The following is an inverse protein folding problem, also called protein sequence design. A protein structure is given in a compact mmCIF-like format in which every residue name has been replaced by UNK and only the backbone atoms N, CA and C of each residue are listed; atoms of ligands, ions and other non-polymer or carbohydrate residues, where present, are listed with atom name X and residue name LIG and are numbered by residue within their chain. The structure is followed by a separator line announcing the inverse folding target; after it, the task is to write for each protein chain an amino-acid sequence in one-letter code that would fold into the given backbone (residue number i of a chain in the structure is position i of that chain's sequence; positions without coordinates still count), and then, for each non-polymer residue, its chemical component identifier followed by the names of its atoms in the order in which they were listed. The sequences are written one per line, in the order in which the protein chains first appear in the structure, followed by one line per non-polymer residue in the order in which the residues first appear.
data_IF_448729371981
#
_entry.id   IF_448729371981
#
_cell.length_a   1.000
_cell.length_b   1.000
_cell.length_c   1.000
_cell.angle_alpha   90.00
_cell.angle_beta   90.00
_cell.angle_gamma   90.00
#
_symmetry.space_group_name_H-M   'P 1'
#
loop_
_entity.id
_entity.type
_entity.pdbx_description
1 polymer ?
#
# COMPACT_ATOMS: atom_id res chain seq x y z
N UNK A 1 -8.40 11.46 -22.21
CA UNK A 1 -8.10 9.93 -21.41
C UNK A 1 -7.35 9.04 -21.96
N UNK A 2 -7.77 8.45 -23.32
CA UNK A 2 -6.75 7.57 -24.01
C UNK A 2 -5.16 8.09 -23.89
N UNK A 3 -4.74 9.14 -24.43
CA UNK A 3 -3.11 9.35 -24.01
C UNK A 3 -2.38 9.19 -22.51
N UNK A 4 -3.38 9.23 -21.54
CA UNK A 4 -2.83 9.09 -20.20
C UNK A 4 -2.91 7.17 -20.30
N UNK A 5 -3.84 6.72 -20.50
CA UNK A 5 -3.82 5.15 -20.45
C UNK A 5 -2.87 4.41 -21.34
N UNK A 6 -2.69 5.09 -22.85
CA UNK A 6 -1.79 4.44 -23.33
C UNK A 6 -0.10 5.02 -23.00
N UNK A 7 -0.03 5.92 -22.16
CA UNK A 7 1.61 6.07 -21.72
C UNK A 7 1.99 5.11 -20.24
N UNK A 8 0.27 4.84 -19.61
CA UNK A 8 0.43 3.91 -18.74
C UNK A 8 0.61 2.88 -18.57
N UNK A 9 -0.02 2.16 -19.96
CA UNK A 9 0.08 0.75 -20.87
C UNK A 9 1.34 0.24 -21.69
N UNK A 10 2.29 1.68 -21.81
CA UNK A 10 3.31 1.49 -22.84
C UNK A 10 4.11 1.27 -21.56
N UNK A 11 4.38 1.60 -20.31
CA UNK A 11 5.23 1.64 -19.67
C UNK A 11 5.60 0.59 -19.03
N UNK A 12 6.89 0.00 -18.89
CA UNK A 12 7.41 -0.92 -18.25
C UNK A 12 6.82 -1.07 -16.89
N UNK A 13 6.11 -2.41 -16.36
CA UNK A 13 5.70 -2.83 -14.95
C UNK A 13 6.74 -2.18 -13.99
N UNK A 14 7.69 -2.77 -13.87
CA UNK A 14 8.87 -2.60 -13.71
C UNK A 14 9.46 -0.81 -13.11
N UNK A 15 9.99 -0.19 -14.48
CA UNK A 15 10.03 0.97 -14.42
C UNK A 15 8.89 1.48 -13.67
N UNK A 16 7.32 1.62 -13.87
CA UNK A 16 6.29 2.40 -13.20
C UNK A 16 6.48 1.86 -11.59
N UNK A 17 6.91 0.74 -11.22
CA UNK A 17 7.05 0.21 -9.78
C UNK A 17 8.23 1.16 -9.35
N UNK A 18 9.08 1.22 -9.80
CA UNK A 18 10.54 1.98 -9.85
C UNK A 18 10.13 3.67 -9.19
N UNK A 19 9.74 4.39 -10.05
CA UNK A 19 9.24 5.60 -10.20
C UNK A 19 8.07 5.58 -9.07
N UNK A 20 7.19 4.81 -8.93
CA UNK A 20 6.38 5.43 -7.88
C UNK A 20 6.94 5.24 -6.15
N UNK A 21 7.87 4.21 -6.63
CA UNK A 21 8.96 3.81 -5.39
C UNK A 21 9.49 5.12 -4.68
N UNK A 22 10.39 5.25 -5.50
CA UNK A 22 10.99 6.83 -5.22
C UNK A 22 10.15 8.04 -4.87
N UNK A 23 8.67 7.96 -5.62
CA UNK A 23 8.00 8.80 -5.25
C UNK A 23 7.60 9.03 -3.62
N UNK A 24 7.17 7.50 -3.23
CA UNK A 24 6.84 7.85 -1.74
C UNK A 24 7.84 7.67 -0.93
N UNK A 25 9.42 7.44 -1.39
CA UNK A 25 10.47 7.91 -0.11
C UNK A 25 10.57 9.66 -0.23
N UNK A 26 10.31 10.24 -1.66
CA UNK A 26 10.07 11.45 -1.41
C UNK A 26 9.46 12.40 -0.67
N UNK A 27 8.04 11.63 -0.63
CA UNK A 27 7.12 11.91 0.43
C UNK A 27 7.23 11.45 2.01
N UNK A 28 7.90 11.12 2.29
CA UNK A 28 8.57 10.22 3.21
C UNK A 28 9.85 11.61 3.98
N UNK A 29 10.55 11.41 2.89
CA UNK A 29 11.06 12.91 3.36
C UNK A 29 10.90 13.93 3.57
N UNK A 30 9.82 14.35 2.43
CA UNK A 30 9.19 15.70 2.69
C UNK A 30 8.08 15.74 4.32
N UNK A 31 7.93 14.47 4.27
CA UNK A 31 6.81 14.58 5.59
C UNK A 31 8.00 14.59 6.69
N UNK A 32 9.24 13.98 6.66
CA UNK A 32 10.25 14.01 7.92
C UNK A 32 11.03 15.33 8.05
N UNK A 33 10.91 16.18 7.18
CA UNK A 33 11.54 17.63 7.35
C UNK A 33 11.10 18.70 7.89
N UNK A 34 9.72 17.91 8.28
CA UNK A 34 9.13 18.90 8.84
C UNK A 34 9.48 18.82 10.02
N UNK A 35 10.04 18.15 10.73
CA UNK A 35 11.18 17.87 11.78
C UNK A 35 12.22 18.91 12.78
N UNK A 36 12.59 19.70 10.78
CA UNK A 36 13.37 21.01 11.38
C UNK A 36 12.80 22.14 11.87
N UNK A 37 11.34 22.30 11.74
CA UNK A 37 10.27 23.58 12.06
C UNK A 37 10.13 22.95 13.45
N UNK A 38 9.57 21.84 13.76
CA UNK A 38 8.52 21.38 14.75
C UNK A 38 9.40 20.40 15.93
N UNK A 39 9.88 20.38 16.89
CA UNK A 39 10.74 19.75 17.94
C UNK A 39 10.41 19.18 18.87
N UNK A 40 8.80 19.47 18.55
CA UNK A 40 8.04 19.04 19.70
C UNK A 40 6.43 18.71 19.71
N UNK A 41 5.62 17.91 19.69
CA UNK A 41 4.71 17.82 19.28
C UNK A 41 3.47 17.50 20.47
N UNK A 42 2.27 17.65 20.23
CA UNK A 42 0.97 16.96 20.91
C UNK A 42 1.24 15.58 20.79
N UNK A 43 1.29 15.47 21.73
CA UNK A 43 0.41 13.66 22.00
C UNK A 43 -0.80 13.29 21.16
N UNK A 44 -1.70 14.12 21.06
CA UNK A 44 -2.75 13.35 20.70
C UNK A 44 -3.23 13.64 19.26
N UNK A 45 -2.16 15.03 18.84
CA UNK A 45 -2.19 15.09 17.23
C UNK A 45 -0.93 13.84 16.46
N UNK A 46 -0.39 13.70 16.85
CA UNK A 46 0.86 12.03 16.83
C UNK A 46 -0.32 11.10 16.79
N UNK A 47 -0.90 10.50 17.60
CA UNK A 47 -1.71 9.85 18.11
C UNK A 47 -2.59 9.68 16.59
N UNK A 48 -3.47 10.39 16.26
CA UNK A 48 -3.76 11.21 15.68
C UNK A 48 -3.38 10.80 13.84
N UNK A 49 -2.27 10.86 13.74
CA UNK A 49 -0.92 10.44 12.45
C UNK A 49 -1.36 9.16 12.20
N UNK A 50 -0.74 8.83 13.95
CA UNK A 50 -0.35 7.43 13.46
C UNK A 50 -1.48 6.29 13.06
N UNK A 51 -2.90 6.83 14.14
CA UNK A 51 -4.21 6.17 14.04
C UNK A 51 -4.55 6.41 12.26
N UNK A 52 -4.29 7.96 11.43
CA UNK A 52 -4.60 7.70 10.18
C UNK A 52 -3.84 6.77 9.26
N UNK A 53 -2.57 6.56 9.73
CA UNK A 53 -1.52 5.97 8.81
C UNK A 53 -1.82 4.41 9.00
N UNK A 54 -1.82 3.97 10.30
CA UNK A 54 -2.72 2.37 10.57
C UNK A 54 -4.04 2.19 9.78
N UNK A 55 -4.76 3.23 9.87
CA UNK A 55 -6.37 3.03 8.92
C UNK A 55 -6.07 3.08 7.58
N UNK A 56 -5.11 3.83 6.59
CA UNK A 56 -5.25 3.68 5.17
C UNK A 56 -4.41 2.35 5.07
N UNK A 57 -3.89 1.86 5.70
CA UNK A 57 -2.89 0.76 5.37
C UNK A 57 -3.49 -0.57 5.60
N UNK A 58 -4.77 -0.59 6.33
CA UNK A 58 -5.78 -1.60 6.75
C UNK A 58 -6.81 -1.34 5.57
N UNK A 59 -7.02 -0.31 5.04
CA UNK A 59 -7.76 -0.21 4.14
C UNK A 59 -6.96 -1.08 2.66
N UNK A 60 -6.29 -0.13 2.32
CA UNK A 60 -4.95 -0.26 1.02
C UNK A 60 -5.09 -1.49 0.79
N UNK A 61 -4.88 -2.93 2.49
CA UNK A 61 -4.76 -4.06 2.24
C UNK A 61 -5.61 -4.80 1.79
N UNK A 62 -7.25 -4.62 2.25
CA UNK A 62 -8.30 -4.95 1.78
C UNK A 62 -8.92 -4.89 -0.01
N UNK A 63 -8.67 -3.30 0.01
CA UNK A 63 -9.07 -3.00 -1.47
C UNK A 63 -8.46 -2.98 -2.43
N UNK A 64 -7.25 -2.23 -2.09
CA UNK A 64 -6.45 -2.57 -3.51
C UNK A 64 -5.50 -3.58 -3.23
N UNK A 65 -5.33 -4.53 -2.59
CA UNK A 65 -4.66 -6.26 -2.60
C UNK A 65 -5.96 -7.11 -2.41
N UNK A 66 -6.26 -7.14 -1.30
CA UNK A 66 -6.94 -8.54 -1.05
C UNK A 66 -8.02 -8.94 -2.24
N UNK A 67 -9.07 -7.58 -2.44
CA UNK A 67 -10.30 -7.86 -3.55
C UNK A 67 -9.47 -8.40 -4.66
N UNK A 68 -8.44 -7.33 -5.43
CA UNK A 68 -8.09 -8.00 -6.66
C UNK A 68 -7.72 -9.47 -7.05
N UNK A 69 -6.68 -8.95 -5.61
CA UNK A 69 -6.00 -10.46 -5.67
C UNK A 69 -6.66 -11.80 -5.75
N UNK A 70 -8.11 -11.67 -4.90
CA UNK A 70 -9.09 -12.99 -4.61
C UNK A 70 -10.01 -12.76 -6.55
N UNK A 71 -9.92 -11.82 -6.99
CA UNK A 71 -10.61 -11.82 -8.43
C UNK A 71 -9.48 -12.24 -9.74
N UNK A 72 -8.22 -12.20 -9.07
CA UNK A 72 -7.22 -12.63 -10.12
C UNK A 72 -7.06 -14.04 -9.76
N UNK A 73 -7.42 -14.69 -8.72
CA UNK A 73 -7.31 -16.45 -8.33
C UNK A 73 -8.10 -17.14 -9.47
N UNK A 74 -7.63 -18.25 -9.93
CA UNK A 74 -8.32 -19.36 -10.97
C UNK A 74 -9.35 -20.05 -9.59
N UNK A 75 -10.30 -20.34 -10.45
CA UNK A 75 -11.50 -21.31 -9.53
C UNK A 75 -12.94 -20.34 -9.21
N UNK A 76 -14.14 -21.33 -8.88
CA UNK A 76 -15.49 -20.70 -8.10
C UNK A 76 -15.82 -20.88 -6.94
N UNK A 77 -16.44 -19.58 -6.33
CA UNK A 77 -17.08 -19.68 -5.22
C UNK A 77 -15.39 -19.74 -4.14
N UNK A 78 -15.97 -20.68 -3.11
CA UNK A 78 -14.97 -20.46 -2.03
C UNK A 78 -13.39 -20.77 -2.23
N UNK A 79 -13.36 -21.90 -3.35
CA UNK A 79 -11.64 -21.54 -4.22
C UNK A 79 -11.04 -20.75 -4.08
N UNK A 80 -11.91 -19.70 -4.47
CA UNK A 80 -11.17 -18.51 -5.01
C UNK A 80 -10.60 -17.68 -3.94
N UNK A 81 -10.76 -17.71 -3.01
CA UNK A 81 -10.48 -17.00 -1.64
C UNK A 81 -9.02 -17.96 -0.57
N UNK A 82 -8.95 -19.39 -0.98
CA UNK A 82 -7.94 -19.66 -0.54
C UNK A 82 -6.56 -19.27 -0.84
N UNK A 83 -6.18 -18.97 -2.21
CA UNK A 83 -4.46 -18.64 -2.39
C UNK A 83 -4.58 -17.03 -1.73
N UNK A 84 -5.66 -16.13 -1.81
CA UNK A 84 -5.24 -14.66 -1.20
C UNK A 84 -5.28 -15.01 0.37
N UNK A 85 -6.21 -15.73 1.02
CA UNK A 85 -5.93 -16.21 2.60
C UNK A 85 -5.00 -16.66 2.94
N UNK A 86 -4.43 -18.29 2.18
CA UNK A 86 -2.85 -18.58 2.27
C UNK A 86 -1.75 -17.24 2.43
N UNK A 87 -1.74 -16.98 1.63
CA UNK A 87 -0.99 -15.59 0.71
C UNK A 87 -0.75 -14.75 2.57
N UNK A 88 -1.73 -13.96 2.58
CA UNK A 88 -2.18 -13.37 3.66
C UNK A 88 -1.60 -13.87 4.67
N UNK A 89 -2.02 -15.06 5.14
CA UNK A 89 -1.52 -15.65 6.38
C UNK A 89 -0.28 -15.78 6.58
N UNK A 90 0.61 -16.71 5.58
CA UNK A 90 2.28 -16.31 5.64
C UNK A 90 2.61 -15.12 5.95
N UNK A 91 2.17 -14.02 5.01
CA UNK A 91 2.78 -12.96 5.22
C UNK A 91 2.52 -12.27 6.76
N UNK A 92 1.06 -12.25 7.27
CA UNK A 92 1.33 -12.44 8.71
C UNK A 92 2.31 -13.43 9.49
N UNK A 93 2.51 -14.63 9.39
CA UNK A 93 3.42 -15.06 10.13
C UNK A 93 4.81 -14.60 10.19
N UNK A 94 5.60 -14.71 8.64
CA UNK A 94 6.15 -13.85 8.67
C UNK A 94 6.91 -13.05 8.83
N UNK A 95 5.98 -11.89 8.98
CA UNK A 95 6.09 -10.63 10.28
C UNK A 95 6.32 -10.74 11.69
N UNK A 96 5.56 -11.33 12.41
CA UNK A 96 5.07 -11.76 13.26
C UNK A 96 6.15 -13.37 14.19
N UNK A 97 6.87 -13.88 13.35
CA UNK A 97 7.88 -15.23 13.35
C UNK A 97 9.52 -14.50 13.26
#
# INVERSE_FOLDING_TARGET
MNALIDFFSNINPVKGAFIATIFTWLLTAFGASFVFFFKTMHRGFLDAMLGFTGGVMVAASFWSLLAPGIEMSPGEGFVKVIPAAVGFGLGALFIFS
#
